data_IF_922741725262
#
_entry.id   IF_922741725262
#
_cell.length_a   1.000
_cell.length_b   1.000
_cell.length_c   1.000
_cell.angle_alpha   90.00
_cell.angle_beta   90.00
_cell.angle_gamma   90.00
#
_symmetry.space_group_name_H-M   'P 1'
#
loop_
_entity.id
_entity.type
_entity.pdbx_description
1 polymer ?
#
# COMPACT_ATOMS: atom_id res chain seq x y z
N UNK A 1 -46.30 6.70 1.31
CA UNK A 1 -45.66 5.10 1.36
C UNK A 1 -45.40 4.56 -0.11
N UNK A 2 -43.94 3.30 -0.39
CA UNK A 2 -44.11 2.80 1.02
C UNK A 2 -42.31 3.28 0.76
N UNK A 3 -41.80 2.93 1.93
CA UNK A 3 -39.88 2.96 2.06
C UNK A 3 -39.58 1.82 1.70
N UNK A 4 -38.47 2.06 0.77
CA UNK A 4 -37.82 0.47 0.62
C UNK A 4 -36.71 0.55 1.22
N UNK A 5 -36.63 0.03 2.47
CA UNK A 5 -35.93 -0.20 3.23
C UNK A 5 -34.88 -1.54 3.09
N UNK A 6 -33.97 -1.03 2.06
CA UNK A 6 -33.05 -2.35 2.12
C UNK A 6 -31.38 -1.70 2.21
N UNK A 7 -31.00 -1.11 2.81
CA UNK A 7 -30.34 -0.92 3.75
C UNK A 7 -29.92 -1.44 5.41
N UNK A 8 -29.11 -2.09 5.76
CA UNK A 8 -29.43 -2.44 7.61
C UNK A 8 -28.87 -3.96 7.79
N UNK A 9 -29.54 -4.53 7.48
CA UNK A 9 -29.43 -6.46 7.64
C UNK A 9 -28.15 -6.96 6.93
N UNK A 10 -27.41 -7.03 7.06
CA UNK A 10 -26.10 -8.02 6.80
C UNK A 10 -25.12 -8.18 7.66
N UNK A 11 -25.65 -7.74 8.86
CA UNK A 11 -25.15 -7.71 10.13
C UNK A 11 -25.72 -8.74 10.83
N UNK A 12 -25.74 -10.51 11.04
CA UNK A 12 -26.00 -11.26 11.77
C UNK A 12 -25.78 -12.83 10.60
N UNK A 13 -24.83 -13.32 9.99
CA UNK A 13 -24.71 -14.54 9.67
C UNK A 13 -24.07 -14.54 10.72
N UNK A 14 -25.04 -15.84 11.52
CA UNK A 14 -24.47 -16.60 12.69
C UNK A 14 -23.17 -17.73 11.83
N UNK A 15 -22.39 -17.59 12.68
CA UNK A 15 -21.39 -18.96 12.08
C UNK A 15 -22.26 -20.04 11.83
N UNK A 16 -22.73 -20.42 10.15
CA UNK A 16 -23.37 -21.61 10.01
C UNK A 16 -22.81 -22.56 10.32
N UNK A 17 -23.71 -23.45 11.68
CA UNK A 17 -23.33 -24.09 11.83
C UNK A 17 -23.21 -25.79 10.97
N UNK A 18 -21.90 -26.51 11.05
CA UNK A 18 -21.76 -27.78 9.90
C UNK A 18 -22.90 -28.28 9.93
N UNK A 19 -23.63 -27.79 8.89
CA UNK A 19 -24.95 -29.27 8.56
C UNK A 19 -23.88 -30.57 8.77
N UNK A 20 -24.54 -31.30 9.35
CA UNK A 20 -23.77 -33.15 9.17
C UNK A 20 -23.31 -33.66 8.07
N UNK A 21 -25.08 -33.37 7.34
CA UNK A 21 -24.83 -34.07 5.66
C UNK A 21 -23.84 -33.21 4.95
N UNK A 22 -23.50 -32.29 5.13
CA UNK A 22 -22.57 -31.34 4.30
C UNK A 22 -20.70 -31.49 4.86
N UNK A 23 -20.57 -32.49 6.49
CA UNK A 23 -19.75 -32.86 7.09
C UNK A 23 -18.98 -34.24 5.82
N UNK A 24 -19.45 -34.66 5.26
CA UNK A 24 -19.21 -35.55 3.94
C UNK A 24 -18.36 -35.66 3.15
N UNK A 25 -18.44 -33.92 2.48
CA UNK A 25 -18.02 -33.53 1.44
C UNK A 25 -16.45 -32.91 1.79
N UNK A 26 -15.37 -33.17 1.03
CA UNK A 26 -14.29 -32.35 1.73
C UNK A 26 -13.93 -30.99 1.55
N UNK A 27 -13.76 -29.66 2.60
CA UNK A 27 -13.63 -28.08 2.71
C UNK A 27 -12.57 -28.64 1.35
N UNK A 28 -12.84 -27.94 0.48
CA UNK A 28 -12.44 -27.15 -0.53
C UNK A 28 -11.68 -25.71 -0.19
N UNK A 29 -10.81 -25.79 0.86
CA UNK A 29 -10.59 -24.94 1.43
C UNK A 29 -9.27 -24.40 -0.27
N UNK A 30 -9.73 -23.14 -0.88
CA UNK A 30 -8.32 -22.81 -2.04
C UNK A 30 -7.10 -23.15 -1.15
N UNK A 31 -6.00 -23.83 -1.46
CA UNK A 31 -5.22 -23.74 -1.13
C UNK A 31 -4.64 -21.99 -0.89
N UNK A 32 -4.00 -22.16 0.58
CA UNK A 32 -3.21 -20.92 1.17
C UNK A 32 -2.14 -20.69 0.54
N UNK A 33 -2.25 -19.33 -0.89
CA UNK A 33 -1.09 -19.12 -1.59
C UNK A 33 0.79 -19.37 -0.48
N UNK A 34 1.21 -20.19 -1.41
CA UNK A 34 2.92 -20.09 -0.66
C UNK A 34 3.09 -18.48 -0.20
N UNK A 35 3.24 -18.45 1.13
CA UNK A 35 3.87 -16.79 1.11
C UNK A 35 5.47 -17.37 1.02
N UNK A 36 6.19 -15.65 0.12
CA UNK A 36 7.70 -16.10 0.01
C UNK A 36 8.08 -15.86 1.35
N UNK A 37 9.71 -16.50 1.81
CA UNK A 37 9.89 -15.93 3.31
C UNK A 37 10.37 -14.55 3.56
N UNK A 38 10.48 -14.29 2.36
CA UNK A 38 11.26 -12.76 2.50
C UNK A 38 10.07 -11.79 2.34
N UNK A 39 8.43 -12.02 2.29
CA UNK A 39 7.48 -11.49 2.19
C UNK A 39 8.04 -10.66 0.58
N UNK A 40 8.17 -11.23 -0.33
CA UNK A 40 8.19 -10.64 -1.55
C UNK A 40 6.77 -10.38 -2.27
N UNK A 41 6.26 -9.10 -2.65
CA UNK A 41 5.59 -8.82 -3.00
C UNK A 41 5.30 -7.72 -4.48
N UNK A 42 5.53 -8.37 -5.57
CA UNK A 42 5.72 -7.81 -6.97
C UNK A 42 4.39 -6.53 -6.70
N UNK A 43 4.81 -5.25 -7.00
CA UNK A 43 4.15 -4.37 -7.12
C UNK A 43 3.75 -4.08 -8.66
N UNK A 44 2.17 -3.99 -8.54
CA UNK A 44 1.62 -3.72 -10.04
C UNK A 44 2.52 -2.31 -10.68
N UNK A 45 2.22 -2.06 -11.95
CA UNK A 45 2.45 -0.47 -12.44
C UNK A 45 1.85 0.50 -12.08
N UNK A 46 0.55 0.05 -12.06
CA UNK A 46 -0.79 0.98 -12.03
C UNK A 46 -1.03 1.46 -10.37
N UNK A 47 -0.46 0.94 -9.44
CA UNK A 47 -0.44 0.88 -8.25
C UNK A 47 1.04 1.97 -7.84
N UNK A 48 1.97 2.57 -8.66
CA UNK A 48 3.13 3.36 -8.63
C UNK A 48 2.50 4.41 -9.35
N UNK A 49 1.81 4.17 -10.66
CA UNK A 49 1.77 5.56 -11.48
C UNK A 49 0.71 6.19 -11.10
N UNK A 50 -0.24 5.46 -10.27
CA UNK A 50 -1.18 6.11 -9.64
C UNK A 50 -1.02 7.03 -8.54
N UNK A 51 0.11 6.88 -8.05
CA UNK A 51 0.37 7.44 -6.79
C UNK A 51 1.55 8.48 -7.59
N UNK A 52 2.51 8.53 -8.31
CA UNK A 52 2.92 9.35 -9.00
C UNK A 52 2.30 10.38 -10.01
N UNK A 53 0.89 9.57 -10.58
CA UNK A 53 0.03 11.15 -10.74
C UNK A 53 -0.83 12.00 -9.89
N UNK A 54 0.06 11.67 -8.78
CA UNK A 54 -0.59 12.60 -7.40
C UNK A 54 0.74 13.35 -6.85
N UNK A 55 1.91 12.53 -6.62
CA UNK A 55 3.09 12.95 -6.24
C UNK A 55 4.48 13.62 -6.91
N UNK A 56 4.33 13.21 -8.48
CA UNK A 56 5.40 13.39 -9.14
C UNK A 56 6.04 15.25 -9.35
N UNK A 57 5.36 16.13 -8.67
CA UNK A 57 5.22 17.61 -8.89
C UNK A 57 6.07 18.03 -7.72
N UNK A 58 6.10 16.98 -6.72
CA UNK A 58 6.35 17.26 -5.38
C UNK A 58 7.41 16.51 -5.37
N UNK A 59 7.83 15.24 -6.10
CA UNK A 59 9.24 14.42 -6.25
C UNK A 59 10.34 15.72 -7.34
N UNK A 60 9.34 15.96 -8.39
CA UNK A 60 10.69 17.19 -8.63
C UNK A 60 10.91 18.04 -8.35
N UNK A 61 10.34 18.61 -7.15
CA UNK A 61 10.98 19.46 -6.77
C UNK A 61 11.20 19.39 -5.78
N UNK A 62 11.88 18.26 -4.73
CA UNK A 62 13.03 17.82 -4.14
C UNK A 62 13.61 17.44 -5.04
N UNK A 63 14.23 16.89 -6.28
CA UNK A 63 14.77 16.49 -7.39
C UNK A 63 15.63 15.37 -6.81
N UNK A 64 16.88 15.14 -7.51
CA UNK A 64 17.50 13.43 -7.43
C UNK A 64 17.04 12.40 -7.42
N UNK A 65 17.52 11.12 -7.11
CA UNK A 65 17.32 9.82 -7.20
C UNK A 65 16.09 9.35 -6.61
N UNK A 66 15.29 8.44 -7.35
CA UNK A 66 14.72 8.02 -6.10
C UNK A 66 15.47 6.44 -5.53
N UNK A 67 15.11 6.04 -4.23
CA UNK A 67 15.87 4.95 -3.98
C UNK A 67 15.02 4.35 -3.21
N UNK A 68 14.74 2.80 -3.86
CA UNK A 68 13.69 2.02 -3.74
C UNK A 68 14.62 0.53 -2.88
N UNK A 69 14.38 0.64 -1.24
CA UNK A 69 15.08 -0.47 -0.17
C UNK A 69 14.57 -1.85 -0.49
N UNK A 70 13.17 -2.21 -1.66
CA UNK A 70 13.09 -3.57 -1.61
C UNK A 70 12.48 -3.87 -2.57
N UNK A 71 14.07 -3.64 -4.07
CA UNK A 71 13.86 -3.50 -5.32
C UNK A 71 13.25 -4.90 -5.96
N UNK A 72 13.45 -5.88 -5.37
CA UNK A 72 13.04 -7.45 -5.85
C UNK A 72 13.46 -7.53 -7.46
N UNK A 73 12.14 -7.76 -7.89
CA UNK A 73 12.04 -7.83 -9.32
C UNK A 73 11.75 -6.15 -10.31
N UNK A 74 11.95 -5.24 -9.45
CA UNK A 74 12.21 -3.96 -10.77
C UNK A 74 11.15 -3.23 -10.50
N UNK A 75 9.60 -4.14 -10.56
CA UNK A 75 8.55 -3.80 -10.86
C UNK A 75 8.09 -2.14 -10.52
N UNK A 76 8.67 -1.73 -9.48
CA UNK A 76 8.20 -0.18 -9.05
C UNK A 76 9.45 0.41 -9.50
N UNK A 77 10.64 0.20 -9.55
CA UNK A 77 11.67 0.51 -9.94
C UNK A 77 11.61 1.35 -11.68
N UNK A 78 11.32 0.18 -12.33
CA UNK A 78 11.01 0.15 -13.81
C UNK A 78 10.18 1.25 -14.18
N UNK A 79 9.03 1.48 -13.43
CA UNK A 79 7.30 2.21 -13.31
C UNK A 79 7.87 4.26 -13.21
N UNK A 80 8.99 3.60 -12.18
CA UNK A 80 9.37 4.93 -11.56
C UNK A 80 10.36 5.83 -12.54
N UNK A 81 10.96 4.28 -13.18
CA UNK A 81 11.93 4.86 -14.26
C UNK A 81 11.13 5.46 -15.52
N UNK A 82 10.66 4.84 -16.03
CA UNK A 82 9.12 4.78 -17.13
C UNK A 82 8.45 6.45 -17.12
N UNK A 83 8.33 6.77 -15.74
CA UNK A 83 7.73 8.02 -15.55
C UNK A 83 9.41 9.49 -15.63
N UNK A 84 10.32 9.20 -15.50
CA UNK A 84 11.42 9.69 -15.52
C UNK A 84 12.56 10.12 -14.50
N UNK A 85 12.16 9.38 -13.44
CA UNK A 85 12.94 9.43 -11.94
C UNK A 85 14.13 8.16 -11.98
N UNK A 86 15.38 8.81 -11.93
CA UNK A 86 16.68 8.14 -11.71
C UNK A 86 16.28 7.50 -10.24
N UNK A 87 16.67 5.78 -10.90
CA UNK A 87 16.11 4.74 -9.65
C UNK A 87 17.40 3.88 -9.04
N UNK A 88 17.68 4.07 -7.71
CA UNK A 88 18.78 2.91 -7.27
C UNK A 88 18.00 2.20 -6.59
N UNK A 89 18.13 0.60 -6.42
CA UNK A 89 17.86 -0.13 -6.12
C UNK A 89 18.77 -1.15 -5.25
N UNK A 90 18.02 -1.38 -4.26
CA UNK A 90 18.82 -2.28 -3.27
C UNK A 90 17.69 -3.56 -2.86
N UNK A 91 18.12 -4.44 -2.48
CA UNK A 91 17.58 -5.84 -1.67
C UNK A 91 18.55 -6.39 -0.90
N UNK A 92 17.98 -7.34 -0.48
CA UNK A 92 18.54 -8.48 0.81
C UNK A 92 19.18 -9.64 -0.19
N UNK A 93 18.03 -9.55 -1.31
CA UNK A 93 18.83 -11.04 -2.08
C UNK A 93 18.49 -9.97 -4.04
N UNK A 94 19.13 -10.65 -4.48
CA UNK A 94 18.85 -10.45 -6.08
C UNK A 94 17.70 -11.31 -6.47
N UNK A 95 16.80 -10.60 -6.82
CA UNK A 95 15.96 -11.02 -8.06
C UNK A 95 15.87 -10.66 -9.48
N UNK A 96 16.88 -10.57 -9.80
CA UNK A 96 17.32 -9.92 -11.89
C UNK A 96 16.91 -8.77 -11.92
N UNK A 97 16.77 -7.51 -11.13
CA UNK A 97 16.47 -6.35 -11.86
C UNK A 97 18.45 -5.61 -11.85
N UNK A 98 18.72 -4.85 -13.06
CA UNK A 98 19.91 -4.59 -13.53
C UNK A 98 20.18 -3.63 -12.03
N UNK A 99 21.06 -3.86 -12.01
CA UNK A 99 21.91 -2.45 -11.02
C UNK A 99 21.53 -2.61 -9.33
N UNK A 100 20.87 -4.34 -8.73
CA UNK A 100 20.40 -4.31 -7.26
C UNK A 100 21.51 -4.26 -6.56
N UNK A 101 22.08 -3.03 -6.19
CA UNK A 101 22.35 -3.18 -4.23
C UNK A 101 22.32 -4.31 -3.75
N UNK A 102 22.87 -5.45 -3.57
CA UNK A 102 22.28 -6.41 -2.82
C UNK A 102 23.23 -6.55 -1.50
N UNK A 103 22.13 -5.72 -0.46
CA UNK A 103 22.31 -5.41 0.48
C UNK A 103 21.19 -5.02 1.36
N UNK A 104 20.65 -5.28 3.08
CA UNK A 104 19.66 -4.78 3.47
C UNK A 104 19.76 -3.28 3.77
N UNK A 105 17.84 -3.30 4.46
CA UNK A 105 18.01 -1.72 4.09
C UNK A 105 18.62 -1.41 5.94
N UNK A 106 18.95 -2.23 6.43
CA UNK A 106 19.57 -2.16 8.10
C UNK A 106 21.01 -1.97 7.83
N UNK A 107 22.05 -2.09 6.54
CA UNK A 107 23.17 -1.87 6.44
C UNK A 107 23.42 -0.75 6.23
N UNK A 108 22.71 -0.19 5.97
CA UNK A 108 22.84 1.88 5.26
C UNK A 108 22.73 2.44 6.65
N UNK A 109 23.84 3.20 6.95
CA UNK A 109 23.92 4.30 8.01
C UNK A 109 23.51 5.77 7.21
N UNK A 110 24.01 6.07 5.31
CA UNK A 110 23.76 6.84 4.87
C UNK A 110 22.62 6.34 4.18
N UNK A 111 21.57 7.14 3.75
CA UNK A 111 20.57 6.61 2.66
C UNK A 111 21.46 7.47 0.89
N UNK A 112 21.02 6.31 0.11
CA UNK A 112 22.01 7.10 -1.47
C UNK A 112 21.25 7.59 -2.28
N UNK A 113 20.11 8.20 -1.79
CA UNK A 113 19.49 8.87 -2.60
C UNK A 113 18.11 9.94 -0.76
N UNK A 114 17.87 11.31 -1.47
CA UNK A 114 17.32 11.74 -0.63
C UNK A 114 15.79 11.55 -0.46
N UNK A 115 14.83 10.61 -1.32
CA UNK A 115 13.89 9.88 -1.80
C UNK A 115 13.60 8.24 -1.73
N UNK A 116 12.74 8.13 -0.67
CA UNK A 116 12.61 6.53 -1.18
C UNK A 116 11.12 6.52 -1.26
N UNK A 117 10.96 5.66 -2.39
CA UNK A 117 9.19 5.12 -2.70
C UNK A 117 9.71 3.49 -3.04
N UNK A 118 8.88 2.58 -1.64
CA UNK A 118 9.05 0.80 -1.81
C UNK A 118 7.73 0.83 -1.73
N UNK A 119 7.74 -0.76 -1.63
CA UNK A 119 6.61 -1.96 -0.86
C UNK A 119 7.28 -2.73 -0.25
N UNK A 120 7.41 -2.11 0.94
CA UNK A 120 8.49 -2.83 2.20
C UNK A 120 8.15 -4.27 2.22
N UNK A 121 9.03 -5.19 2.94
CA UNK A 121 8.67 -6.49 4.07
C UNK A 121 7.91 -6.82 4.86
N UNK A 122 6.16 -6.43 4.79
CA UNK A 122 5.42 -6.50 5.66
C UNK A 122 5.28 -6.87 7.17
N UNK A 123 6.17 -7.80 6.90
CA UNK A 123 6.71 -8.70 8.15
C UNK A 123 7.59 -7.84 8.86
N UNK A 124 8.90 -6.83 8.38
CA UNK A 124 9.52 -5.83 9.13
C UNK A 124 8.77 -4.79 9.44
N UNK A 125 7.77 -4.07 8.47
CA UNK A 125 7.45 -2.59 8.99
C UNK A 125 6.04 -3.06 9.74
N UNK A 126 5.18 -3.94 9.80
CA UNK A 126 3.89 -3.62 10.45
C UNK A 126 3.85 -3.69 11.98
N UNK A 127 3.50 -2.78 12.45
CA UNK A 127 4.40 -2.71 13.99
C UNK A 127 3.40 -3.95 15.19
N UNK A 128 2.92 -4.64 14.58
CA UNK A 128 2.94 -5.98 15.77
C UNK A 128 4.03 -6.85 16.17
N UNK A 129 4.47 -7.75 14.87
CA UNK A 129 5.03 -8.49 14.17
C UNK A 129 6.73 -7.73 14.15
N UNK A 130 6.46 -7.29 12.98
CA UNK A 130 7.69 -6.09 12.76
C UNK A 130 8.63 -5.08 13.69
N UNK A 131 7.46 -5.03 15.13
CA UNK A 131 7.45 -3.57 15.44
C UNK A 131 7.34 -2.34 14.99
N UNK A 132 7.41 -1.94 13.55
CA UNK A 132 7.67 -1.12 12.84
C UNK A 132 9.19 -0.50 12.51
N UNK A 133 10.48 -1.74 12.48
CA UNK A 133 11.57 -1.45 12.32
C UNK A 133 12.21 -0.97 11.13
N UNK A 134 11.48 -1.15 10.37
CA UNK A 134 11.76 -0.93 9.04
C UNK A 134 11.63 0.91 8.92
N UNK A 135 10.39 1.78 9.35
CA UNK A 135 10.04 2.88 9.54
C UNK A 135 11.23 3.64 10.55
N UNK A 136 11.45 3.10 11.11
CA UNK A 136 12.57 3.50 12.76
C UNK A 136 13.92 3.51 12.05
N UNK A 137 14.00 3.09 11.33
CA UNK A 137 15.54 2.64 10.68
C UNK A 137 15.66 3.98 9.77
N UNK A 138 14.29 4.00 8.55
CA UNK A 138 14.34 4.96 7.59
C UNK A 138 14.69 6.59 8.39
N UNK A 139 13.55 6.21 9.41
CA UNK A 139 13.82 8.13 10.25
C UNK A 139 15.23 8.39 10.69
N UNK A 140 15.31 7.37 11.17
CA UNK A 140 17.12 7.42 11.33
C UNK A 140 18.16 8.29 9.96
N UNK A 141 17.92 7.33 8.88
CA UNK A 141 18.53 8.16 7.92
C UNK A 141 18.41 9.49 7.61
N UNK A 142 17.70 10.27 8.28
CA UNK A 142 16.78 11.43 8.01
C UNK A 142 17.07 11.95 6.39
N UNK A 143 16.36 10.92 5.62
CA UNK A 143 15.86 11.82 4.31
C UNK A 143 15.21 12.20 4.21
N UNK A 144 14.77 13.13 3.21
CA UNK A 144 13.73 14.20 2.47
C UNK A 144 12.50 13.69 2.56
N UNK A 145 12.08 12.56 1.88
CA UNK A 145 10.69 12.00 1.56
C UNK A 145 10.63 10.61 1.39
N UNK A 146 9.61 10.35 2.25
CA UNK A 146 9.71 8.88 2.21
C UNK A 146 8.01 8.70 1.45
N UNK A 147 7.61 7.41 0.69
CA UNK A 147 6.59 7.01 0.38
C UNK A 147 6.58 5.52 0.85
N UNK A 148 5.29 4.52 1.24
CA UNK A 148 5.40 3.35 1.16
C UNK A 148 4.12 3.32 1.07
N UNK A 149 3.84 1.91 0.22
CA UNK A 149 2.79 1.51 0.14
C UNK A 149 2.61 0.54 1.26
N UNK A 150 1.38 0.57 2.09
CA UNK A 150 1.38 -0.35 2.99
C UNK A 150 -0.48 -0.55 3.11
N UNK A 151 -0.79 -1.85 4.11
CA UNK A 151 -2.06 -1.91 4.63
C UNK A 151 -2.64 -0.94 5.04
N UNK A 152 -3.75 -0.56 4.63
CA UNK A 152 -4.38 0.28 4.84
C UNK A 152 -5.04 0.50 6.32
N UNK A 153 -5.23 -0.42 6.88
CA UNK A 153 -5.49 -1.18 8.15
C UNK A 153 -4.59 -0.64 9.45
N UNK A 154 -3.62 -0.25 8.64
CA UNK A 154 -2.15 0.07 9.36
C UNK A 154 -2.36 1.28 10.34
N UNK A 155 -2.62 2.57 9.46
CA UNK A 155 -3.09 3.64 10.20
C UNK A 155 -4.67 3.42 10.89
N UNK A 156 -5.60 2.40 11.62
CA UNK A 156 -6.43 2.15 12.18
C UNK A 156 -5.67 1.47 13.57
N UNK A 157 -4.40 0.61 13.38
CA UNK A 157 -4.43 0.12 14.03
C UNK A 157 -3.35 0.27 15.37
N UNK A 158 -4.52 0.76 16.41
CA UNK A 158 -3.94 1.70 17.51
C UNK A 158 -3.50 0.63 18.42
N UNK A 159 -3.98 -0.97 18.92
CA UNK A 159 -3.50 -1.56 19.61
C UNK A 159 -2.46 -2.52 19.21
N UNK A 160 -1.65 -2.09 17.68
CA UNK A 160 -0.78 -2.67 17.48
C UNK A 160 0.34 -1.73 17.12
N UNK A 161 0.65 -0.31 17.72
CA UNK A 161 1.45 0.15 18.08
C UNK A 161 1.71 1.15 16.96
N UNK A 162 0.92 0.95 16.12
CA UNK A 162 0.65 2.42 15.18
C UNK A 162 0.80 4.00 16.01
N UNK A 163 -0.08 3.95 17.16
CA UNK A 163 -0.26 5.23 17.73
C UNK A 163 1.11 5.55 18.48
N UNK A 164 1.96 4.86 18.86
CA UNK A 164 3.14 5.57 19.52
C UNK A 164 4.40 5.81 17.78
N UNK A 165 4.53 5.15 16.90
CA UNK A 165 5.28 5.48 15.61
C UNK A 165 4.76 6.55 15.20
N UNK A 166 3.53 6.62 15.43
CA UNK A 166 2.64 8.18 14.61
C UNK A 166 3.15 8.86 15.36
N UNK A 167 2.76 9.32 16.33
CA UNK A 167 3.39 10.38 17.47
C UNK A 167 4.60 10.69 17.44
N UNK A 168 5.54 10.24 16.91
CA UNK A 168 7.03 10.38 17.20
C UNK A 168 7.63 10.54 15.69
N UNK A 169 6.61 9.80 14.69
CA UNK A 169 7.26 10.02 13.01
C UNK A 169 5.57 9.96 12.29
N UNK A 170 4.85 11.33 12.48
CA UNK A 170 3.42 11.26 11.74
C UNK A 170 3.93 11.24 10.38
N UNK A 171 2.82 10.64 9.71
CA UNK A 171 2.59 10.50 8.41
C UNK A 171 2.07 12.42 7.88
N UNK A 172 2.88 12.63 7.23
CA UNK A 172 2.31 13.38 6.10
C UNK A 172 0.86 13.32 5.45
N UNK A 173 0.85 12.68 4.51
CA UNK A 173 -0.34 12.44 3.78
C UNK A 173 -0.67 10.97 3.71
N UNK A 174 -1.85 10.15 3.48
CA UNK A 174 -2.21 8.79 3.67
C UNK A 174 -3.03 9.08 2.35
N UNK A 175 -2.92 8.52 1.20
CA UNK A 175 -3.69 8.15 0.37
C UNK A 175 -3.87 6.80 0.63
N UNK A 176 -5.59 7.06 0.05
CA UNK A 176 -6.20 5.52 0.29
C UNK A 176 -6.48 4.91 -0.92
N UNK A 177 -6.47 3.82 -1.56
CA UNK A 177 -6.08 3.35 -2.77
C UNK A 177 -7.76 2.68 -2.71
N UNK A 178 -8.93 3.68 -3.36
CA UNK A 178 -10.15 2.85 -4.27
C UNK A 178 -10.15 1.91 -4.61
N UNK A 179 -9.61 0.89 -4.90
CA UNK A 179 -9.15 -0.48 -5.71
C UNK A 179 -8.56 -1.37 -4.94
N UNK A 180 -8.41 -2.24 -5.39
CA UNK A 180 -7.90 -3.63 -4.70
C UNK A 180 -6.48 -3.73 -5.40
N UNK A 181 -5.35 -3.44 -4.64
CA UNK A 181 -4.14 -3.80 -5.51
C UNK A 181 -4.22 -5.81 -5.68
N UNK A 182 -3.58 -6.01 -7.09
CA UNK A 182 -3.66 -7.59 -6.74
C UNK A 182 -2.20 -7.88 -7.42
N UNK A 183 -1.30 -7.79 -6.21
CA UNK A 183 0.19 -7.98 -6.20
C UNK A 183 0.59 -9.43 -6.88
N UNK A 184 -0.49 -10.74 -7.13
CA UNK A 184 0.17 -11.90 -7.53
C UNK A 184 -0.66 -12.50 -8.69
N UNK A 185 -1.63 -11.38 -8.94
CA UNK A 185 -2.75 -11.81 -10.18
C UNK A 185 -4.15 -12.82 -9.88
N UNK A 186 -3.98 -12.89 -8.61
CA UNK A 186 -5.30 -13.79 -8.36
C UNK A 186 -7.14 -12.99 -7.91
N UNK A 187 -6.71 -11.80 -8.44
CA UNK A 187 -8.32 -11.53 -8.96
C UNK A 187 -8.78 -11.23 -7.34
N UNK A 188 -8.77 -11.63 -6.24
CA UNK A 188 -9.47 -11.32 -5.03
C UNK A 188 -8.63 -10.88 -3.89
N UNK A 189 -7.92 -10.04 -3.76
CA UNK A 189 -6.37 -9.73 -2.36
C UNK A 189 -7.47 -9.79 -1.66
N UNK A 190 -6.96 -10.09 0.15
CA UNK A 190 -7.44 -9.68 1.02
C UNK A 190 -7.85 -8.54 1.89
N UNK A 191 -6.69 -7.63 1.37
CA UNK A 191 -6.39 -6.58 2.18
C UNK A 191 -6.29 -5.00 1.12
N UNK A 192 -6.65 -4.29 1.94
CA UNK A 192 -6.71 -2.19 1.25
C UNK A 192 -5.26 -1.92 1.55
N UNK A 193 -5.21 -1.23 0.63
CA UNK A 193 -3.52 -0.51 0.52
C UNK A 193 -4.07 0.94 0.58
N UNK A 194 -2.94 1.40 1.00
CA UNK A 194 -2.39 3.29 1.31
C UNK A 194 -1.13 3.66 0.69
N UNK A 195 -0.94 4.40 0.45
CA UNK A 195 0.40 5.21 0.25
C UNK A 195 0.48 5.70 0.95
N UNK A 196 1.84 5.94 2.26
CA UNK A 196 1.36 6.78 3.46
C UNK A 196 3.20 7.35 3.02
N UNK A 197 3.15 8.67 3.24
CA UNK A 197 4.05 9.69 3.08
C UNK A 197 4.50 10.08 4.39
N UNK A 198 5.77 10.54 4.40
CA UNK A 198 6.29 11.42 5.23
C UNK A 198 7.30 12.25 4.41
N UNK A 199 6.86 13.77 4.50
CA UNK A 199 7.97 14.44 3.71
C UNK A 199 8.33 15.07 4.91
N UNK A 200 9.93 16.22 4.98
CA UNK A 200 10.38 16.30 5.88
C UNK A 200 10.06 17.97 6.04
N UNK A 201 9.11 18.42 4.99
CA UNK A 201 9.17 19.90 4.83
C UNK A 201 7.09 20.38 5.33
N UNK A 202 6.92 19.00 5.74
CA UNK A 202 5.54 19.31 6.05
C UNK A 202 5.22 19.36 7.59
N UNK A 203 4.35 21.02 7.30
CA UNK A 203 4.49 21.27 8.95
C UNK A 203 2.88 21.04 8.92
N UNK A 204 1.94 20.43 8.21
CA UNK A 204 0.32 20.57 8.60
C UNK A 204 0.22 19.18 9.75
N UNK A 205 -1.16 19.06 9.72
CA UNK A 205 -1.64 18.67 10.21
C UNK A 205 -1.57 16.79 9.17
N UNK A 206 -1.50 15.32 9.30
CA UNK A 206 -1.46 14.54 8.39
C UNK A 206 -3.04 14.44 7.29
N UNK A 207 -2.93 14.99 6.34
CA UNK A 207 -3.68 14.93 5.78
C UNK A 207 -4.28 13.58 5.08
N UNK A 208 -5.62 12.92 5.09
CA UNK A 208 -5.94 11.24 4.23
C UNK A 208 -6.74 12.29 2.35
N UNK A 209 -6.29 11.67 1.20
CA UNK A 209 -6.71 11.74 0.61
C UNK A 209 -7.00 10.39 -0.17
N UNK A 210 -7.74 10.36 -1.05
CA UNK A 210 -8.56 8.83 -2.10
C UNK A 210 -7.67 9.14 -3.35
N UNK A 211 -7.33 7.92 -3.58
CA UNK A 211 -6.50 7.55 -4.52
C UNK A 211 -7.36 7.01 -5.77
N UNK A 212 -7.31 7.10 -6.89
CA UNK A 212 -7.64 6.03 -8.01
C UNK A 212 -6.89 5.68 -8.70
N UNK A 213 -7.20 4.52 -9.85
CA UNK A 213 -6.51 3.75 -10.40
C UNK A 213 -6.63 4.12 -11.80
N UNK A 214 -5.82 4.31 -12.63
CA UNK A 214 -5.67 4.99 -14.18
C UNK A 214 -4.91 4.13 -14.66
N UNK A 215 -5.38 3.76 -16.32
CA UNK A 215 -7.02 3.56 -16.24
C UNK A 215 -7.94 3.13 -15.50
N UNK A 216 -9.05 3.65 -15.61
CA UNK A 216 -10.20 3.17 -14.42
C UNK A 216 -10.54 1.68 -14.88
N UNK A 217 -11.00 0.86 -13.65
CA UNK A 217 -10.95 -0.71 -14.48
C UNK A 217 -12.34 -0.73 -14.87
N UNK A 218 -12.00 -1.02 -16.17
CA UNK A 218 -13.12 -1.27 -17.27
C UNK A 218 -14.27 -2.00 -17.02
N UNK A 219 -13.64 -3.04 -15.75
CA UNK A 219 -15.46 -3.97 -15.22
C UNK A 219 -16.06 -3.00 -14.64
N UNK A 220 -15.14 -1.95 -13.74
CA UNK A 220 -16.45 -0.89 -12.97
C UNK A 220 -17.11 -0.13 -13.99
N UNK A 221 -18.19 0.02 -14.63
CA UNK A 221 -19.25 1.01 -15.26
C UNK A 221 -19.11 1.88 -14.19
N UNK A 222 -19.60 3.06 -14.58
CA UNK A 222 -19.72 3.91 -13.92
C UNK A 222 -20.97 4.12 -13.84
N UNK A 223 -21.22 4.64 -12.53
CA UNK A 223 -22.61 4.52 -11.65
C UNK A 223 -23.01 5.34 -11.78
N UNK A 224 -24.51 5.48 -13.16
CA UNK A 224 -25.12 6.49 -13.61
C UNK A 224 -26.13 6.80 -12.34
N UNK A 225 -25.81 7.01 -11.66
CA UNK A 225 -26.61 7.71 -10.53
C UNK A 225 -26.77 9.26 -10.94
N UNK A 226 -28.40 9.51 -11.63
CA UNK A 226 -28.96 10.24 -11.70
C UNK A 226 -29.94 10.72 -10.63
N UNK A 227 -29.38 11.35 -9.49
CA UNK A 227 -29.50 12.27 -8.62
C UNK A 227 -30.73 13.40 -9.28
N UNK A 228 -31.57 13.56 -10.03
CA UNK A 228 -32.62 14.44 -10.09
C UNK A 228 -32.77 15.00 -8.57
N UNK A 229 -32.45 15.76 -8.64
CA UNK A 229 -32.75 16.88 -7.40
C UNK A 229 -34.22 17.32 -7.84
N UNK A 230 -34.76 16.58 -7.11
CA UNK A 230 -36.56 16.68 -6.87
C UNK A 230 -36.30 17.83 -5.85
N UNK A 231 -36.02 19.44 -6.14
CA UNK A 231 -36.27 20.34 -5.22
C UNK A 231 -37.54 19.99 -4.68
N UNK A 232 -37.86 19.81 -3.35
CA UNK A 232 -39.38 20.08 -3.23
C UNK A 232 -40.24 20.94 -2.50
N UNK A 233 -40.78 21.64 -2.38
CA UNK A 233 -41.59 22.94 -2.31
C UNK A 233 -41.48 23.74 -0.92
#
# INVERSE_FOLDING_TARGET
MAASAKPLFRATKRKRAPQPELAAFPEQGSPAPTRDGLDYDPTPPDATAAFLAVQADRLHAIGGPVWEPAVGGGHMADELSRHGFDVIGSDVVDRGWDGTVVRSLYDFEIAPADIIITNPPYGEINARDGHGRWLRHIRDLNVRYVAMLLNADWMAARINGMDALHDTYPVSIEYICCWKIDFRGGGSPPQRNAWLVWDRDWSDETVKRRLFRNPPDSRQSALNLDYSAEAAP
#
